data_IF_932123885120
#
_entry.id   IF_932123885120
#
_cell.length_a   1.000
_cell.length_b   1.000
_cell.length_c   1.000
_cell.angle_alpha   90.00
_cell.angle_beta   90.00
_cell.angle_gamma   90.00
#
_symmetry.space_group_name_H-M   'P 1'
#
loop_
_entity.id
_entity.type
_entity.pdbx_description
1 polymer ?
#
# COMPACT_ATOMS: atom_id res chain seq x y z
N UNK A 1 25.94 -7.73 5.34
CA UNK A 1 24.49 -7.42 5.26
C UNK A 1 24.54 -8.81 4.12
N UNK A 2 23.86 -9.78 4.71
CA UNK A 2 22.88 -10.86 4.46
C UNK A 2 21.73 -10.99 3.96
N UNK A 3 21.06 -11.31 2.77
CA UNK A 3 20.04 -11.75 2.29
C UNK A 3 19.27 -12.34 2.79
N UNK A 4 17.93 -12.12 3.01
CA UNK A 4 16.78 -12.70 3.93
C UNK A 4 15.36 -12.91 3.14
N UNK A 5 15.23 -14.25 3.42
CA UNK A 5 13.59 -14.76 2.64
C UNK A 5 12.86 -14.78 3.85
N UNK A 6 11.42 -14.37 4.10
CA UNK A 6 10.47 -13.98 4.94
C UNK A 6 9.43 -14.14 3.71
N UNK A 7 8.24 -15.55 4.33
CA UNK A 7 7.07 -15.49 4.06
C UNK A 7 6.53 -15.82 5.01
N UNK A 8 4.93 -14.80 4.86
CA UNK A 8 4.33 -14.72 5.99
C UNK A 8 2.76 -15.19 5.29
N UNK A 9 2.44 -16.04 5.73
CA UNK A 9 0.96 -16.88 5.32
C UNK A 9 -0.01 -16.61 6.90
N UNK A 10 -1.42 -15.75 6.52
CA UNK A 10 -2.55 -15.92 7.73
C UNK A 10 -3.13 -16.39 6.92
N UNK A 11 -4.09 -16.93 8.10
CA UNK A 11 -5.50 -17.63 8.09
C UNK A 11 -6.32 -17.48 9.18
N UNK A 12 -7.56 -17.65 8.98
CA UNK A 12 -8.93 -17.10 10.02
C UNK A 12 -8.82 -16.14 10.47
N UNK A 13 -9.07 -15.27 10.11
CA UNK A 13 -9.53 -14.00 10.67
C UNK A 13 -8.36 -13.57 11.43
N UNK A 14 -6.73 -13.93 10.94
CA UNK A 14 -5.75 -12.95 11.57
C UNK A 14 -5.58 -11.67 11.36
N UNK A 15 -5.82 -10.40 12.23
CA UNK A 15 -5.30 -9.16 12.21
C UNK A 15 -3.46 -8.83 12.13
N UNK A 16 -3.53 -8.42 11.02
CA UNK A 16 -1.82 -7.63 11.55
C UNK A 16 -2.20 -6.50 11.65
N UNK A 17 -0.98 -5.62 12.49
CA UNK A 17 -1.52 -3.82 12.60
C UNK A 17 -0.22 -3.64 12.35
N UNK A 18 0.24 -2.59 11.87
CA UNK A 18 1.13 -2.03 11.47
C UNK A 18 1.90 -1.86 10.33
N UNK A 19 3.16 -1.40 9.63
CA UNK A 19 4.01 -1.54 8.93
C UNK A 19 4.81 -2.05 8.94
N UNK A 20 4.61 -2.48 7.39
CA UNK A 20 5.90 -3.90 7.02
C UNK A 20 6.23 -2.95 5.93
N UNK A 21 7.90 -3.73 6.41
CA UNK A 21 9.08 -3.13 5.53
C UNK A 21 9.88 -4.03 5.56
N UNK A 22 10.54 -4.37 3.89
CA UNK A 22 11.66 -4.88 3.61
C UNK A 22 12.50 -4.50 3.05
N UNK A 23 13.83 -4.46 3.36
CA UNK A 23 14.92 -3.78 2.69
C UNK A 23 15.51 -4.37 1.73
N UNK A 24 15.06 -3.51 0.58
CA UNK A 24 15.90 -4.12 -0.80
C UNK A 24 17.05 -3.87 -1.33
N UNK A 25 18.27 -3.25 0.00
CA UNK A 25 19.68 -2.99 -0.53
C UNK A 25 19.84 -4.32 -1.12
N UNK A 26 20.80 -4.37 -1.92
CA UNK A 26 21.46 -5.57 -2.73
C UNK A 26 22.52 -6.01 -1.87
N UNK A 27 22.59 -7.16 -1.46
CA UNK A 27 23.83 -7.82 -0.31
C UNK A 27 25.34 -7.85 -1.57
N UNK A 28 26.62 -8.00 -0.42
CA UNK A 28 27.64 -8.31 -1.52
C UNK A 28 27.63 -9.62 -2.25
N UNK A 29 26.78 -10.21 -2.24
CA UNK A 29 26.55 -11.17 -3.37
C UNK A 29 25.23 -11.04 -4.45
N UNK A 30 24.95 -10.04 -4.73
CA UNK A 30 23.50 -9.15 -5.49
C UNK A 30 22.22 -9.97 -5.05
N UNK A 31 22.35 -10.45 -3.91
CA UNK A 31 21.05 -10.65 -3.76
C UNK A 31 20.25 -9.55 -2.59
N UNK A 32 19.02 -9.38 -2.67
CA UNK A 32 18.03 -8.33 -1.66
C UNK A 32 17.25 -9.57 -1.05
N UNK A 33 17.22 -8.85 0.53
CA UNK A 33 16.02 -9.88 1.12
C UNK A 33 14.56 -9.63 0.75
N UNK A 34 13.56 -10.49 0.95
CA UNK A 34 12.73 -11.00 0.47
C UNK A 34 11.77 -11.07 1.36
N UNK A 35 10.07 -10.66 0.94
CA UNK A 35 8.99 -10.70 2.55
C UNK A 35 8.02 -11.28 1.09
N UNK A 36 7.81 -12.27 1.71
CA UNK A 36 6.06 -12.67 0.71
C UNK A 36 4.93 -12.13 1.81
N UNK A 37 4.31 -11.93 1.59
CA UNK A 37 2.89 -11.61 2.35
C UNK A 37 1.41 -12.43 1.51
N UNK A 38 1.34 -13.76 2.13
CA UNK A 38 -0.16 -13.76 1.96
C UNK A 38 -1.31 -13.50 2.75
N UNK A 39 -1.96 -12.64 2.22
CA UNK A 39 -3.15 -13.04 3.34
C UNK A 39 -4.59 -13.42 2.58
N UNK A 40 -4.72 -14.63 3.72
CA UNK A 40 -6.27 -15.63 3.43
C UNK A 40 -7.17 -15.43 4.68
N UNK A 41 -8.29 -16.20 4.07
CA UNK A 41 -9.12 -16.51 5.01
C UNK A 41 -10.28 -15.34 5.80
N UNK A 42 -10.39 -14.62 5.46
CA UNK A 42 -10.95 -13.42 6.02
C UNK A 42 -9.64 -12.16 6.83
N UNK A 43 -8.61 -12.40 6.77
CA UNK A 43 -7.47 -12.14 7.32
C UNK A 43 -7.13 -10.57 6.63
N UNK A 44 -7.22 -9.64 8.18
CA UNK A 44 -6.86 -8.05 7.78
C UNK A 44 -5.37 -7.58 8.27
N UNK A 45 -5.08 -6.68 7.28
CA UNK A 45 -3.90 -5.76 7.03
C UNK A 45 -4.17 -4.42 7.78
N UNK A 46 -4.00 -3.93 8.58
CA UNK A 46 -4.61 -2.43 9.25
C UNK A 46 -3.15 -1.65 8.88
N UNK A 47 -3.10 -1.14 7.99
CA UNK A 47 -1.40 -0.04 8.09
C UNK A 47 -1.85 1.02 8.06
N UNK A 48 -1.07 1.20 9.78
CA UNK A 48 -1.57 2.26 10.62
C UNK A 48 -0.38 3.14 10.23
N UNK A 49 0.44 3.59 9.49
CA UNK A 49 1.34 4.12 9.53
C UNK A 49 2.48 3.48 7.97
N UNK A 50 3.45 4.36 7.38
CA UNK A 50 4.14 3.58 7.03
C UNK A 50 5.40 3.65 7.94
N UNK A 51 6.77 2.99 7.06
CA UNK A 51 7.53 2.41 7.72
C UNK A 51 8.49 3.35 7.40
N UNK A 52 9.45 4.09 8.56
CA UNK A 52 10.24 5.05 9.01
C UNK A 52 11.47 4.84 8.01
N UNK A 53 11.64 3.67 7.54
CA UNK A 53 12.57 3.38 6.41
C UNK A 53 12.27 3.45 4.84
N UNK A 54 13.33 3.96 4.43
CA UNK A 54 13.15 4.43 2.99
C UNK A 54 13.93 3.71 2.42
N UNK A 55 13.09 3.07 1.27
CA UNK A 55 13.75 2.21 0.18
C UNK A 55 14.13 2.68 -1.20
N UNK A 56 14.85 2.18 -1.97
CA UNK A 56 15.23 3.20 -3.74
C UNK A 56 14.13 1.93 -4.14
N UNK A 57 13.41 3.07 -4.90
CA UNK A 57 11.86 2.31 -6.16
C UNK A 57 12.60 2.91 -7.08
N UNK A 58 12.64 2.27 -8.08
CA UNK A 58 12.90 2.88 -9.16
C UNK A 58 14.28 4.12 -9.43
N UNK A 59 15.42 4.03 -8.77
CA UNK A 59 16.34 5.16 -8.21
C UNK A 59 15.95 6.12 -7.50
N UNK A 60 14.60 6.37 -7.09
CA UNK A 60 14.38 7.51 -5.86
C UNK A 60 14.17 6.85 -4.72
N UNK A 61 14.65 7.45 -3.93
CA UNK A 61 13.96 7.21 -2.48
C UNK A 61 12.47 7.33 -2.23
N UNK A 62 12.17 6.46 -1.97
CA UNK A 62 10.60 5.99 -1.55
C UNK A 62 9.91 5.59 0.17
N UNK A 63 8.98 6.42 0.16
CA UNK A 63 8.54 6.20 1.74
C UNK A 63 7.46 5.29 1.93
N UNK A 64 7.13 4.17 2.55
CA UNK A 64 6.13 3.37 2.58
C UNK A 64 6.20 2.21 3.73
N UNK A 65 5.17 0.94 2.81
CA UNK A 65 5.05 -0.44 3.16
C UNK A 65 5.77 -0.99 2.29
N UNK A 66 6.73 -2.37 2.63
CA UNK A 66 7.45 -2.66 1.11
C UNK A 66 7.29 -4.27 1.18
N UNK A 67 6.84 -4.52 0.81
CA UNK A 67 6.76 -6.21 0.39
C UNK A 67 7.41 -6.63 -1.19
N UNK A 68 7.82 -7.94 -0.86
CA UNK A 68 7.93 -8.37 -2.37
C UNK A 68 6.94 -9.03 -3.35
N UNK A 69 6.30 -10.01 -3.02
CA UNK A 69 4.94 -10.44 -3.04
C UNK A 69 4.31 -10.45 -2.37
N UNK A 70 2.68 -10.30 -2.87
CA UNK A 70 1.54 -10.02 -2.21
C UNK A 70 0.13 -10.57 -2.22
N UNK A 71 -0.32 -11.84 -2.09
CA UNK A 71 -1.30 -12.69 -2.55
C UNK A 71 -2.83 -12.01 -1.33
N UNK A 72 -3.91 -11.21 -1.65
CA UNK A 72 -4.95 -11.35 -1.27
C UNK A 72 -6.45 -12.12 -1.24
N UNK A 73 -6.23 -12.48 -0.96
CA UNK A 73 -7.57 -14.03 -1.23
C UNK A 73 -8.81 -13.76 -0.09
N UNK A 74 -9.65 -13.52 -0.44
CA UNK A 74 -10.88 -13.56 0.96
C UNK A 74 -10.79 -12.38 1.99
N UNK A 75 -9.97 -11.39 1.80
CA UNK A 75 -8.65 -10.55 2.90
C UNK A 75 -8.86 -9.25 2.54
N UNK A 76 -8.31 -8.34 3.50
CA UNK A 76 -8.53 -7.07 3.52
C UNK A 76 -6.54 -6.24 4.00
N UNK A 77 -6.88 -4.67 2.99
CA UNK A 77 -5.71 -4.25 3.20
C UNK A 77 -6.36 -3.08 3.41
N UNK A 78 -6.30 -2.64 4.96
CA UNK A 78 -6.96 -1.34 5.58
C UNK A 78 -6.26 0.18 5.02
N UNK A 79 -5.95 0.62 4.94
CA UNK A 79 -4.87 1.77 4.26
C UNK A 79 -5.53 3.03 5.63
N UNK A 80 -4.91 2.61 6.98
CA UNK A 80 -5.51 3.33 8.27
C UNK A 80 -5.41 5.13 8.26
N UNK A 81 -5.96 5.91 8.61
CA UNK A 81 -5.89 7.34 8.53
C UNK A 81 -5.91 7.71 9.78
N UNK A 82 -5.53 9.29 10.21
CA UNK A 82 -5.64 9.75 11.34
C UNK A 82 -7.00 10.48 11.52
N UNK A 83 -8.26 10.01 12.80
CA UNK A 83 -9.20 10.18 13.14
C UNK A 83 -9.20 12.20 13.22
N UNK A 84 -10.31 12.45 13.30
CA UNK A 84 -10.50 14.48 13.66
C UNK A 84 -12.16 14.11 13.96
N UNK A 85 -12.01 15.11 14.77
CA UNK A 85 -13.15 15.69 15.65
C UNK A 85 -13.50 16.95 15.19
N UNK A 86 -12.54 17.93 14.76
CA UNK A 86 -13.11 19.35 14.33
C UNK A 86 -11.86 19.59 12.93
N UNK A 87 -12.47 20.56 12.35
CA UNK A 87 -11.89 21.16 10.89
C UNK A 87 -10.42 21.22 11.13
N UNK A 88 -10.16 22.05 11.80
CA UNK A 88 -8.13 22.02 11.90
C UNK A 88 -7.60 20.02 11.91
N UNK A 89 -8.52 19.36 12.67
CA UNK A 89 -8.15 18.19 12.51
C UNK A 89 -8.09 17.41 11.33
N UNK A 90 -9.01 17.60 10.76
CA UNK A 90 -9.41 17.05 9.47
C UNK A 90 -8.72 18.09 8.89
N UNK A 91 -8.35 19.38 8.53
CA UNK A 91 -7.12 20.16 7.37
C UNK A 91 -5.87 19.10 7.78
N UNK A 92 -5.79 18.94 9.10
CA UNK A 92 -4.04 18.32 9.62
C UNK A 92 -4.31 16.73 8.70
N UNK A 93 -5.53 16.16 8.79
CA UNK A 93 -5.74 14.98 8.21
C UNK A 93 -5.68 14.73 6.96
N UNK A 94 -5.66 15.54 6.35
CA UNK A 94 -5.55 15.41 4.41
C UNK A 94 -4.18 16.39 3.84
N UNK A 95 -3.52 16.27 5.03
CA UNK A 95 -2.24 16.41 3.97
C UNK A 95 -1.32 15.28 3.80
N UNK A 96 -0.91 15.36 2.17
CA UNK A 96 -0.15 14.58 1.87
C UNK A 96 0.58 12.88 3.07
N UNK A 97 1.37 13.69 3.59
CA UNK A 97 2.39 13.40 4.61
C UNK A 97 1.28 11.64 5.60
N UNK A 98 0.04 12.02 5.80
CA UNK A 98 -0.75 11.34 6.13
C UNK A 98 -1.27 10.65 5.46
N UNK A 99 -1.00 10.14 4.16
CA UNK A 99 -1.68 8.69 3.61
C UNK A 99 -0.67 7.81 2.77
N UNK A 100 -0.67 6.65 2.75
CA UNK A 100 -0.10 5.47 2.93
C UNK A 100 -0.02 5.11 1.95
N UNK A 101 1.94 4.52 1.82
CA UNK A 101 2.03 4.19 0.37
C UNK A 101 2.25 2.50 0.64
N UNK A 102 1.92 1.61 -0.21
CA UNK A 102 2.30 0.27 -0.38
C UNK A 102 3.06 0.16 -1.79
N UNK A 103 4.27 -0.15 -1.70
CA UNK A 103 5.09 -0.95 -2.42
C UNK A 103 4.97 -2.35 -2.65
N UNK A 104 4.56 -3.05 -4.18
CA UNK A 104 5.14 -4.57 -4.21
C UNK A 104 6.18 -4.85 -5.11
N UNK A 105 7.14 -4.76 -4.35
CA UNK A 105 8.48 -4.96 -5.45
C UNK A 105 8.24 -5.84 -6.87
N UNK A 106 7.56 -7.09 -6.44
CA UNK A 106 7.27 -8.32 -7.70
C UNK A 106 5.71 -7.85 -7.87
N UNK A 107 4.78 -9.44 -7.61
CA UNK A 107 3.54 -9.66 -8.10
C UNK A 107 2.94 -9.39 -7.11
N UNK A 108 1.60 -8.84 -7.96
CA UNK A 108 0.34 -8.71 -6.85
C UNK A 108 -0.92 -10.16 -7.67
N UNK A 109 -1.42 -10.74 -6.81
CA UNK A 109 -2.83 -11.41 -6.61
C UNK A 109 -3.78 -10.87 -6.49
N UNK A 110 -4.92 -10.77 -6.75
CA UNK A 110 -6.46 -10.92 -5.80
C UNK A 110 -7.25 -11.62 -6.31
N UNK A 111 -7.82 -12.38 -5.76
CA UNK A 111 -8.68 -13.59 -5.23
C UNK A 111 -9.57 -13.25 -4.30
N UNK A 112 -10.92 -11.80 -4.55
CA UNK A 112 -11.86 -11.60 -3.83
C UNK A 112 -11.44 -10.87 -2.86
N UNK A 113 -10.34 -9.85 -3.45
CA UNK A 113 -9.33 -9.17 -2.34
C UNK A 113 -10.25 -7.95 -2.24
N UNK A 114 -9.68 -6.76 -0.91
CA UNK A 114 -10.18 -5.64 -0.54
C UNK A 114 -9.06 -4.66 -0.25
N UNK A 115 -9.20 -3.71 -0.37
CA UNK A 115 -8.28 -2.07 -0.54
C UNK A 115 -9.07 -1.15 -0.32
N UNK A 116 -8.98 -1.19 1.26
CA UNK A 116 -9.63 0.11 1.39
C UNK A 116 -9.09 1.21 1.99
N UNK A 117 -8.86 2.54 1.15
CA UNK A 117 -8.22 3.29 0.62
C UNK A 117 -8.66 4.42 1.14
N UNK A 118 -7.90 5.95 1.69
CA UNK A 118 -8.24 7.65 1.62
C UNK A 118 -7.95 8.28 0.60
N UNK A 119 -8.93 8.92 0.25
CA UNK A 119 -8.89 10.04 -0.74
C UNK A 119 -8.85 11.29 -0.26
N UNK A 120 -8.50 12.66 -1.03
CA UNK A 120 -9.14 14.13 -1.07
C UNK A 120 -9.59 13.83 -2.59
N UNK A 121 -11.23 14.29 -2.71
CA UNK A 121 -11.52 14.80 -4.36
C UNK A 121 -10.83 15.61 -3.99
N UNK A 122 -10.55 16.12 -4.89
CA UNK A 122 -9.48 17.60 -5.81
C UNK A 122 -9.50 16.84 -7.16
N UNK A 123 -8.10 17.83 -7.39
CA UNK A 123 -7.34 17.62 -8.92
C UNK A 123 -6.61 16.26 -9.12
N UNK A 124 -6.00 16.15 -10.47
CA UNK A 124 -5.31 15.46 -10.47
C UNK A 124 -3.96 14.93 -9.34
N UNK A 125 -3.33 16.03 -8.77
CA UNK A 125 -2.92 15.95 -7.87
C UNK A 125 -3.10 15.61 -6.13
N UNK A 126 -4.42 15.59 -6.10
CA UNK A 126 -5.01 15.42 -4.97
C UNK A 126 -3.91 14.31 -4.07
N UNK A 127 -4.02 14.56 -2.71
CA UNK A 127 -3.87 13.17 -1.35
C UNK A 127 -4.44 12.46 -1.70
N UNK A 128 -4.20 11.08 -1.37
CA UNK A 128 -4.67 9.76 -1.51
C UNK A 128 -3.32 8.84 -1.24
N UNK A 129 -4.18 7.64 -0.42
CA UNK A 129 -3.14 6.29 -0.39
C UNK A 129 -3.14 5.81 -1.45
N UNK A 130 -1.91 5.07 -1.91
CA UNK A 130 -1.47 4.49 -3.22
C UNK A 130 -1.28 2.91 -2.65
N UNK A 131 -1.21 2.40 -4.30
CA UNK A 131 -0.21 0.97 -4.15
C UNK A 131 0.44 0.91 -5.82
N UNK A 132 1.77 0.57 -5.01
CA UNK A 132 2.69 0.72 -6.42
C UNK A 132 3.10 -1.06 -6.56
N UNK A 133 3.06 -1.62 -7.88
CA UNK A 133 3.11 -2.40 -8.05
C UNK A 133 4.36 -2.83 -9.06
N UNK A 134 5.56 -3.49 -8.94
CA UNK A 134 6.44 -3.30 -10.17
C UNK A 134 6.44 -4.50 -10.91
N UNK A 135 5.96 -5.40 -10.53
CA UNK A 135 5.68 -6.68 -11.29
C UNK A 135 4.11 -6.74 -11.98
N UNK A 136 3.76 -8.15 -12.59
CA UNK A 136 2.24 -8.22 -13.18
C UNK A 136 1.39 -8.57 -11.92
N UNK A 137 0.29 -8.12 -12.34
CA UNK A 137 -1.14 -8.04 -11.52
C UNK A 137 -2.00 -8.97 -12.00
N UNK A 138 -2.37 -10.06 -11.36
CA UNK A 138 -3.79 -11.02 -12.00
C UNK A 138 -5.03 -11.01 -10.36
N UNK A 139 -6.04 -11.51 -11.38
CA UNK A 139 -7.08 -11.57 -10.41
C UNK A 139 -8.03 -10.69 -10.18
N UNK A 140 -9.00 -10.43 -8.97
CA UNK A 140 -9.84 -9.22 -8.86
C UNK A 140 -9.78 -9.12 -7.35
N UNK A 141 -9.97 -7.53 -7.52
CA UNK A 141 -10.03 -6.94 -5.82
C UNK A 141 -10.75 -5.37 -6.21
N UNK A 142 -11.27 -5.67 -5.23
CA UNK A 142 -12.14 -4.51 -4.94
C UNK A 142 -11.80 -3.08 -3.84
N UNK A 143 -12.05 -2.01 -4.48
CA UNK A 143 -11.32 -1.05 -4.24
C UNK A 143 -12.36 0.04 -3.34
N UNK A 144 -12.22 0.06 -1.93
CA UNK A 144 -13.70 0.75 -1.29
C UNK A 144 -12.70 2.21 -0.81
N UNK A 145 -12.81 3.72 -1.39
CA UNK A 145 -12.68 4.96 -1.00
C UNK A 145 -13.63 5.58 -0.02
N UNK A 146 -12.39 6.04 0.69
CA UNK A 146 -13.31 6.60 1.71
C UNK A 146 -12.71 8.36 1.71
N UNK A 147 -13.79 9.21 1.00
CA UNK A 147 -13.46 10.59 0.94
C UNK A 147 -13.42 11.44 2.27
N UNK A 148 -12.12 11.94 2.59
CA UNK A 148 -11.99 12.70 3.85
C UNK A 148 -11.95 13.68 3.49
N UNK A 149 -12.22 14.26 1.95
CA UNK A 149 -12.16 15.72 2.08
C UNK A 149 -12.08 16.03 0.56
N UNK A 150 -12.48 17.33 0.04
CA UNK A 150 -12.44 17.80 -0.93
C UNK A 150 -13.94 17.79 -1.57
N UNK A 151 -14.44 18.45 -2.54
CA UNK A 151 -16.05 18.16 -3.35
C UNK A 151 -15.64 17.91 -4.86
N UNK A 152 -14.62 17.54 -5.33
CA UNK A 152 -14.15 16.81 -6.59
C UNK A 152 -14.05 18.26 -7.22
N UNK A 153 -12.87 17.81 -8.34
CA UNK A 153 -12.36 18.89 -9.55
C UNK A 153 -12.68 18.02 -10.63
N UNK A 154 -12.45 19.05 -11.72
CA UNK A 154 -12.09 18.82 -13.10
C UNK A 154 -10.77 18.31 -12.97
N UNK A 155 -10.54 16.73 -13.60
CA UNK A 155 -9.38 16.24 -13.92
C UNK A 155 -8.77 15.90 -15.27
N UNK A 156 -7.43 16.06 -15.56
CA UNK A 156 -7.05 15.99 -16.68
C UNK A 156 -6.56 14.26 -16.92
N UNK A 157 -5.71 13.65 -15.79
CA UNK A 157 -5.92 12.51 -16.19
C UNK A 157 -6.48 11.39 -14.52
N UNK A 158 -7.23 12.34 -13.64
CA UNK A 158 -7.64 11.71 -12.69
C UNK A 158 -6.53 11.49 -11.64
N UNK A 159 -7.26 10.85 -10.05
CA UNK A 159 -6.35 11.00 -9.03
C UNK A 159 -5.85 9.63 -9.08
N UNK A 160 -4.11 9.29 -9.28
CA UNK A 160 -3.29 7.65 -9.14
C UNK A 160 -3.33 7.24 -8.10
N UNK A 161 -4.30 6.25 -7.93
CA UNK A 161 -4.49 5.13 -6.69
C UNK A 161 -3.91 4.28 -6.51
N UNK A 162 -3.46 3.36 -8.00
CA UNK A 162 -2.88 2.34 -8.56
C UNK A 162 -1.68 2.68 -9.20
N UNK A 163 -1.03 1.83 -9.16
CA UNK A 163 -0.25 1.91 -10.70
C UNK A 163 0.84 0.50 -10.68
N UNK A 164 0.90 -0.09 -12.09
CA UNK A 164 1.46 -1.67 -12.02
C UNK A 164 2.12 -1.17 -13.16
N UNK A 165 3.65 -1.84 -13.01
CA UNK A 165 4.70 -1.12 -14.03
C UNK A 165 4.43 -2.53 -14.97
N UNK A 166 4.42 -3.63 -14.47
CA UNK A 166 4.30 -4.80 -15.18
C UNK A 166 2.59 -5.16 -16.14
N UNK A 167 2.69 -6.24 -16.17
CA UNK A 167 1.34 -6.41 -16.56
C UNK A 167 -0.11 -6.52 -15.90
N UNK A 168 -1.07 -6.14 -16.86
CA UNK A 168 -2.09 -6.37 -15.90
C UNK A 168 -3.42 -7.34 -16.35
#
# INVERSE_FOLDING_TARGET
>A
LVASNITVNTSKNTVLNGAIFTDYTIDSTGKSSRLDLALTDNSTWNMTQNASAKNLWQGSEAEGNFVTDLSLNNSVIKFGHLDWNNDNELLEAQKAENFKNLYVAGNYSGDNGQLHMNVVLGKDDSATDKMIVGGDTSGTTYINFKNIGGSGAQTAQGIKVIEVLGNS
#
